data_IF_431729297660
#
_entry.id   IF_431729297660
#
_cell.length_a   1.000
_cell.length_b   1.000
_cell.length_c   1.000
_cell.angle_alpha   90.00
_cell.angle_beta   90.00
_cell.angle_gamma   90.00
#
_symmetry.space_group_name_H-M   'P 1'
#
loop_
_entity.id
_entity.type
_entity.pdbx_description
1 polymer ?
#
# COMPACT_ATOMS: atom_id res chain seq x y z
N UNK A 1 4.20 -27.94 20.83
CA UNK A 1 4.83 -26.95 20.15
C UNK A 1 4.95 -26.64 19.15
N UNK A 2 5.06 -27.16 17.89
CA UNK A 2 4.86 -27.38 16.23
C UNK A 2 3.50 -26.23 15.69
N UNK A 3 2.93 -26.70 16.50
CA UNK A 3 1.52 -25.55 16.11
C UNK A 3 1.91 -23.88 16.06
N UNK A 4 2.50 -23.62 17.23
CA UNK A 4 2.97 -22.06 17.32
C UNK A 4 3.82 -21.72 16.43
N UNK A 5 4.57 -22.75 15.79
CA UNK A 5 5.85 -22.54 14.53
C UNK A 5 5.10 -22.57 13.57
N UNK A 6 3.94 -23.13 12.92
CA UNK A 6 3.23 -23.04 11.59
C UNK A 6 2.27 -21.86 11.71
N UNK A 7 1.63 -21.06 12.84
CA UNK A 7 0.65 -19.95 12.72
C UNK A 7 2.15 -18.78 12.48
N UNK A 8 3.02 -18.81 13.35
CA UNK A 8 4.22 -18.03 13.19
C UNK A 8 4.62 -18.22 11.57
N UNK A 9 4.90 -19.48 10.61
CA UNK A 9 5.48 -18.65 9.24
C UNK A 9 4.39 -18.42 8.83
N UNK A 10 2.90 -18.49 8.96
CA UNK A 10 1.60 -18.35 8.13
C UNK A 10 1.84 -16.43 8.49
N UNK A 11 1.90 -16.48 9.23
CA UNK A 11 1.85 -14.76 9.38
C UNK A 11 3.18 -14.15 8.86
N UNK A 12 4.36 -14.68 9.03
CA UNK A 12 5.48 -14.60 7.90
C UNK A 12 5.10 -14.05 6.90
N UNK A 13 4.75 -15.19 6.27
CA UNK A 13 3.99 -15.00 4.57
C UNK A 13 3.02 -13.66 4.25
N UNK A 14 2.63 -13.71 5.57
CA UNK A 14 0.93 -12.53 5.22
C UNK A 14 1.69 -11.23 5.00
N UNK A 15 2.53 -11.47 6.20
CA UNK A 15 3.06 -9.83 6.26
C UNK A 15 4.07 -8.75 5.75
N UNK A 16 4.22 -9.40 4.29
CA UNK A 16 4.57 -8.84 3.23
C UNK A 16 4.49 -8.09 2.41
N UNK A 17 2.59 -9.08 2.07
CA UNK A 17 1.71 -8.13 0.82
C UNK A 17 1.79 -6.63 0.85
N UNK A 18 1.00 -6.52 2.28
CA UNK A 18 0.46 -5.13 2.19
C UNK A 18 1.73 -3.94 1.68
N UNK A 19 2.68 -3.63 2.18
CA UNK A 19 3.81 -3.03 1.28
C UNK A 19 3.88 -3.10 0.06
N UNK A 20 3.96 -4.25 -0.58
CA UNK A 20 4.02 -4.21 -1.89
C UNK A 20 3.18 -3.91 -2.78
N UNK A 21 1.82 -4.15 -1.85
CA UNK A 21 0.66 -3.50 -2.51
C UNK A 21 0.19 -2.29 -2.50
N UNK A 22 0.54 -1.42 -1.56
CA UNK A 22 1.10 0.08 -1.33
C UNK A 22 1.65 0.85 -2.57
N UNK A 23 2.85 0.10 -2.70
CA UNK A 23 3.53 0.43 -3.75
C UNK A 23 2.83 0.21 -5.36
N UNK A 24 2.60 -0.64 -5.42
CA UNK A 24 1.14 -0.80 -6.72
C UNK A 24 0.40 0.09 -7.34
N UNK A 25 -0.75 0.22 -5.74
CA UNK A 25 -1.58 1.35 -5.86
C UNK A 25 -1.02 2.67 -6.18
N UNK A 26 -0.19 3.38 -5.10
CA UNK A 26 0.90 4.29 -5.64
C UNK A 26 0.98 4.77 -7.12
N UNK A 27 1.97 3.58 -7.17
CA UNK A 27 2.08 3.72 -9.05
C UNK A 27 1.26 3.86 -9.98
N UNK A 28 -0.10 3.00 -9.61
CA UNK A 28 -1.50 3.26 -10.28
C UNK A 28 -2.10 4.12 -10.69
N UNK A 29 -1.76 4.82 -9.13
CA UNK A 29 -2.62 6.48 -9.03
C UNK A 29 -1.35 7.49 -10.14
N UNK A 30 -0.46 7.62 -9.44
CA UNK A 30 0.75 8.50 -10.80
C UNK A 30 0.92 8.33 -12.32
N UNK A 31 0.59 6.38 -12.65
CA UNK A 31 -0.12 6.59 -14.02
C UNK A 31 -1.52 7.31 -14.72
N UNK A 32 -2.09 7.29 -13.72
CA UNK A 32 -3.86 7.85 -13.54
C UNK A 32 -4.86 6.36 -14.45
N UNK A 33 -3.90 5.68 -13.53
CA UNK A 33 -4.94 4.07 -14.29
C UNK A 33 -6.12 3.86 -13.11
N UNK A 34 -5.67 4.41 -11.81
CA UNK A 34 -6.39 4.43 -10.71
C UNK A 34 -6.78 5.97 -9.97
N UNK A 35 -8.01 6.26 -9.49
CA UNK A 35 -8.04 7.26 -8.55
C UNK A 35 -8.23 6.87 -7.07
N UNK A 36 -7.36 7.99 -6.02
CA UNK A 36 -6.96 7.37 -4.92
C UNK A 36 -8.86 6.51 -4.68
N UNK A 37 -10.22 6.71 -4.79
CA UNK A 37 -10.85 6.22 -4.04
C UNK A 37 -11.33 4.89 -4.40
N UNK A 38 -10.07 4.89 -5.49
CA UNK A 38 -10.56 3.12 -6.00
C UNK A 38 -9.62 1.99 -5.20
N UNK A 39 -8.94 2.89 -3.85
CA UNK A 39 -7.86 2.55 -3.38
C UNK A 39 -8.71 1.64 -2.18
N UNK A 40 -8.77 0.15 -1.47
CA UNK A 40 -8.69 -0.27 -0.58
C UNK A 40 -8.98 0.55 0.45
N UNK A 41 -9.64 0.73 1.66
CA UNK A 41 -10.01 1.39 2.59
C UNK A 41 -8.40 1.11 3.90
N UNK A 42 -8.22 -0.11 4.05
CA UNK A 42 -6.90 -0.36 4.46
C UNK A 42 -5.77 -0.31 4.11
N UNK A 43 -5.90 0.20 3.18
CA UNK A 43 -4.29 0.74 2.36
C UNK A 43 -4.51 2.10 2.01
N UNK A 44 -5.33 3.20 2.35
CA UNK A 44 -5.36 4.33 1.50
C UNK A 44 -4.69 4.92 2.80
N UNK A 45 -4.39 5.06 3.70
CA UNK A 45 -3.65 5.76 4.51
C UNK A 45 -2.00 5.57 4.49
N UNK A 46 -1.78 4.50 4.31
CA UNK A 46 -0.02 4.19 3.57
C UNK A 46 0.01 5.00 2.01
N UNK A 47 -1.47 4.32 1.44
CA UNK A 47 -0.79 4.94 0.15
C UNK A 47 -0.63 6.30 -0.06
N UNK A 48 -1.41 7.35 0.76
CA UNK A 48 -2.01 8.85 1.05
C UNK A 48 -0.23 8.92 1.92
N UNK A 49 0.25 8.77 2.44
CA UNK A 49 1.51 8.84 3.09
C UNK A 49 2.77 8.60 2.45
N UNK A 50 2.61 7.78 1.27
CA UNK A 50 3.60 7.67 0.35
C UNK A 50 3.80 8.06 -0.62
N UNK A 51 2.52 8.99 -0.99
CA UNK A 51 2.44 9.97 -1.99
C UNK A 51 2.96 11.37 -1.65
N UNK A 52 2.19 11.63 -0.28
CA UNK A 52 3.16 12.82 0.46
C UNK A 52 4.30 12.64 0.47
N UNK A 53 5.06 11.71 1.14
CA UNK A 53 6.56 11.55 1.11
C UNK A 53 7.27 11.44 -0.21
N UNK A 54 6.95 11.61 -1.52
CA UNK A 54 7.09 11.91 -2.58
C UNK A 54 7.08 13.48 -3.27
N UNK A 55 6.36 13.98 -2.05
CA UNK A 55 5.83 15.26 -2.67
C UNK A 55 4.70 15.48 -3.26
N UNK A 56 4.00 14.44 -3.82
CA UNK A 56 2.53 14.39 -4.13
C UNK A 56 1.36 14.28 -3.75
N UNK A 57 -0.20 14.39 -4.15
CA UNK A 57 -0.95 14.58 -4.07
C UNK A 57 -1.83 13.36 -4.00
N UNK A 58 -3.06 13.04 -3.63
CA UNK A 58 -3.64 11.83 -3.86
C UNK A 58 -4.33 11.45 -5.40
N UNK A 59 -3.97 12.72 -6.05
CA UNK A 59 -4.23 12.53 -7.97
C UNK A 59 -3.38 12.25 -8.49
N UNK A 60 -1.71 12.16 -7.62
CA UNK A 60 -0.54 11.59 -8.24
C UNK A 60 0.26 12.90 -8.88
N UNK A 61 -0.38 14.08 -8.70
CA UNK A 61 0.73 15.02 -9.10
C UNK A 61 1.09 15.87 -8.52
N UNK A 62 2.19 16.36 -8.16
CA UNK A 62 2.87 17.43 -7.59
C UNK A 62 2.17 18.32 -6.39
N UNK A 63 2.36 18.24 -5.19
CA UNK A 63 1.61 19.17 -4.23
C UNK A 63 2.46 20.72 -5.01
N UNK A 64 1.47 21.82 -5.36
CA UNK A 64 2.24 23.17 -5.68
C UNK A 64 2.93 23.73 -4.43
#
# INVERSE_FOLDING_TARGET
>A
MLQRLWIWLIFLCLKGGEFTMVMVCVSLIVNGRRTFDQIPVNLQDDVKADLKAMGLGTDGKPLA
#
